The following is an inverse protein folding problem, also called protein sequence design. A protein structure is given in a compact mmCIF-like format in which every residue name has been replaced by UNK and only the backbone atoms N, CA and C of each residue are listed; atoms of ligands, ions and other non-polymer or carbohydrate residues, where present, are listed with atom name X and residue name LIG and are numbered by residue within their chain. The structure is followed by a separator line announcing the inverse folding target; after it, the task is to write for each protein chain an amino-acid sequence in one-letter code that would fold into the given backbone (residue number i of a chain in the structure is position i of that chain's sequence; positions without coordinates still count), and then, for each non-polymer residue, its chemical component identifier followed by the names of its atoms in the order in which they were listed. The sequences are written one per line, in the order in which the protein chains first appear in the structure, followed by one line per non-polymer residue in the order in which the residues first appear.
data_IF_673210140344
#
_entry.id   IF_673210140344
#
_cell.length_a   1.000
_cell.length_b   1.000
_cell.length_c   1.000
_cell.angle_alpha   90.00
_cell.angle_beta   90.00
_cell.angle_gamma   90.00
#
_symmetry.space_group_name_H-M   'P 1'
#
loop_
_entity.id
_entity.type
_entity.pdbx_description
1 polymer ?
#
# COMPACT_ATOMS: atom_id res chain seq x y z
N UNK A 1 11.45 4.66 -1.75
CA UNK A 1 11.50 4.15 -0.72
C UNK A 1 9.68 3.41 -1.00
N UNK A 2 9.70 2.08 -1.20
CA UNK A 2 8.07 1.96 -1.21
C UNK A 2 7.52 1.04 0.10
N UNK A 3 6.29 0.86 0.40
CA UNK A 3 5.60 0.35 1.61
C UNK A 3 4.25 0.06 1.44
N UNK A 4 3.57 -1.19 2.08
CA UNK A 4 2.24 -1.19 2.09
C UNK A 4 1.41 -0.18 2.43
N UNK A 5 0.19 -0.39 2.17
CA UNK A 5 -0.88 0.52 2.62
C UNK A 5 -1.15 0.27 4.08
N UNK A 6 -1.59 1.43 4.74
CA UNK A 6 -2.20 1.38 6.00
C UNK A 6 -2.52 0.21 6.51
N UNK A 7 -2.52 -1.06 7.29
CA UNK A 7 -3.20 -1.81 8.14
C UNK A 7 -4.27 -1.12 8.89
N UNK A 8 -5.65 -1.46 8.34
CA UNK A 8 -6.84 -1.27 9.20
C UNK A 8 -6.76 -1.18 10.98
N UNK A 9 -7.49 -0.30 11.42
CA UNK A 9 -7.01 -0.35 12.91
C UNK A 9 -8.01 -1.28 13.15
N UNK A 10 -8.97 -1.88 12.91
CA UNK A 10 -10.01 -3.17 13.63
C UNK A 10 -8.42 -4.27 13.89
N UNK A 11 -7.50 -3.99 12.64
CA UNK A 11 -6.73 -5.42 13.25
C UNK A 11 -5.24 -5.02 13.58
N UNK A 12 -5.29 -3.84 14.32
CA UNK A 12 -4.55 -3.56 15.20
C UNK A 12 -4.77 -3.97 16.51
N UNK A 13 -3.98 -5.00 17.25
CA UNK A 13 -3.86 -5.27 18.80
C UNK A 13 -4.62 -4.38 19.73
N UNK A 14 -4.18 -3.35 19.60
CA UNK A 14 -4.50 -1.79 20.52
C UNK A 14 -6.06 -1.86 20.35
N UNK A 15 -6.43 -1.99 18.93
CA UNK A 15 -7.99 -1.82 18.57
C UNK A 15 -9.04 -2.47 19.00
N UNK A 16 -8.82 -3.67 19.68
CA UNK A 16 -9.22 -5.30 20.03
C UNK A 16 -10.64 -5.23 20.42
N UNK A 17 -10.83 -4.11 21.61
CA UNK A 17 -11.92 -4.02 21.97
C UNK A 17 -12.96 -2.93 21.40
N UNK A 18 -12.85 -2.38 20.83
CA UNK A 18 -13.63 -1.57 19.92
C UNK A 18 -14.75 -1.95 19.16
N UNK A 19 -15.92 -1.29 18.53
CA UNK A 19 -16.83 -1.49 17.91
C UNK A 19 -16.08 -1.94 16.45
N UNK A 20 -16.19 -2.38 15.45
CA UNK A 20 -15.66 -2.32 14.31
C UNK A 20 -17.07 -2.43 12.74
N UNK A 21 -17.12 -1.97 12.00
CA UNK A 21 -18.38 -2.05 11.35
C UNK A 21 -17.17 -2.14 9.96
N UNK A 22 -17.25 -3.36 9.25
CA UNK A 22 -16.29 -3.11 7.96
C UNK A 22 -17.18 -4.04 6.69
N UNK A 23 -17.06 -3.57 5.76
CA UNK A 23 -17.29 -4.59 4.25
C UNK A 23 -16.15 -4.85 3.57
N UNK A 24 -14.82 -4.84 4.39
CA UNK A 24 -13.51 -6.02 3.71
C UNK A 24 -13.05 -5.27 2.83
N UNK A 25 -13.11 -3.66 2.64
CA UNK A 25 -12.23 -2.81 1.71
C UNK A 25 -11.06 -2.53 2.09
N UNK A 26 -10.44 -2.27 3.19
CA UNK A 26 -10.07 -1.42 3.52
C UNK A 26 -9.00 -3.01 3.71
N UNK A 27 -9.29 -3.73 4.29
CA UNK A 27 -8.59 -5.28 4.34
C UNK A 27 -8.29 -5.69 2.93
N UNK A 28 -9.03 -5.67 2.09
CA UNK A 28 -8.70 -5.91 0.43
C UNK A 28 -7.64 -5.20 0.00
N UNK A 29 -7.74 -3.80 0.54
CA UNK A 29 -6.69 -2.51 -0.24
C UNK A 29 -5.67 -3.09 0.57
N UNK A 30 -5.09 -3.40 1.37
CA UNK A 30 -4.32 -3.35 2.81
C UNK A 30 -3.37 -4.59 2.01
N UNK A 31 -3.67 -5.91 1.75
CA UNK A 31 -3.32 -7.05 0.92
C UNK A 31 -2.81 -6.78 -0.29
N UNK A 32 -2.99 -5.64 -1.16
CA UNK A 32 -3.18 -5.96 -2.70
C UNK A 32 -2.33 -4.80 -3.12
N UNK A 33 -2.66 -3.28 -2.34
CA UNK A 33 -2.11 -2.14 -2.45
C UNK A 33 -0.65 -1.88 -2.14
N UNK A 34 0.41 -0.87 -2.68
CA UNK A 34 1.86 -0.25 -2.83
C UNK A 34 1.71 1.16 -2.51
N UNK A 35 2.08 1.89 -1.85
CA UNK A 35 2.85 3.08 -1.89
C UNK A 35 4.17 2.89 -2.34
N UNK A 36 4.11 3.94 -3.84
CA UNK A 36 4.64 3.95 -4.69
C UNK A 36 5.74 5.50 -4.11
N UNK A 37 6.81 5.24 -4.71
CA UNK A 37 8.34 6.52 -4.49
C UNK A 37 7.46 7.98 -5.65
N UNK A 38 6.80 8.74 -4.70
CA UNK A 38 6.03 10.05 -5.26
C UNK A 38 6.67 11.31 -4.17
N UNK A 39 7.51 11.58 -4.47
CA UNK A 39 8.44 12.77 -3.52
C UNK A 39 8.77 13.77 -4.72
N UNK A 40 8.41 15.00 -4.42
CA UNK A 40 8.84 15.90 -5.52
C UNK A 40 9.80 15.85 -6.24
N UNK A 41 11.03 15.15 -6.19
CA UNK A 41 12.35 14.94 -6.88
C UNK A 41 12.39 13.78 -7.44
N UNK A 42 11.12 13.02 -7.59
CA UNK A 42 10.88 12.06 -8.39
C UNK A 42 10.92 12.05 -10.35
N UNK A 43 11.87 12.38 -11.06
CA UNK A 43 11.66 12.24 -12.26
C UNK A 43 11.00 11.54 -12.84
N UNK A 44 10.75 11.85 -14.47
CA UNK A 44 9.87 10.37 -15.32
C UNK A 44 11.24 9.47 -15.91
N UNK A 45 12.02 9.95 -15.66
CA UNK A 45 12.66 8.50 -15.83
C UNK A 45 12.78 7.64 -14.70
N UNK A 46 13.10 7.95 -13.21
CA UNK A 46 12.42 7.33 -11.75
C UNK A 46 11.04 6.53 -12.14
N UNK A 47 10.01 7.50 -12.86
CA UNK A 47 9.03 6.97 -12.99
C UNK A 47 9.04 5.63 -13.81
N UNK A 48 9.56 6.13 -14.89
CA UNK A 48 10.15 4.43 -16.27
C UNK A 48 10.31 3.58 -15.38
N UNK A 49 11.92 3.36 -14.60
CA UNK A 49 12.73 2.44 -13.57
C UNK A 49 11.80 2.08 -13.24
N UNK A 50 11.05 2.75 -12.13
CA UNK A 50 10.07 2.16 -11.28
C UNK A 50 8.83 1.01 -11.79
N UNK A 51 8.32 1.71 -12.76
CA UNK A 51 7.22 0.92 -13.74
C UNK A 51 7.82 -0.37 -14.19
N UNK A 52 8.88 -0.23 -15.24
CA UNK A 52 9.75 -1.38 -15.42
C UNK A 52 10.53 -2.51 -14.31
N UNK A 53 10.93 -2.31 -13.10
CA UNK A 53 11.09 -3.28 -12.55
C UNK A 53 9.83 -3.85 -11.84
N UNK A 54 8.89 -2.73 -11.13
CA UNK A 54 7.65 -3.70 -10.96
C UNK A 54 7.27 -4.72 -11.91
N UNK A 55 7.06 -4.80 -13.11
CA UNK A 55 6.54 -5.47 -14.20
C UNK A 55 7.30 -6.55 -14.23
N UNK A 56 8.88 -6.46 -13.90
CA UNK A 56 9.67 -7.96 -14.33
C UNK A 56 9.34 -8.58 -12.67
N UNK A 57 8.83 -7.71 -11.40
CA UNK A 57 8.83 -8.47 -9.90
C UNK A 57 7.33 -9.44 -10.00
N UNK A 58 6.43 -8.83 -11.31
CA UNK A 58 4.79 -9.45 -11.03
C UNK A 58 4.44 -10.05 -12.39
N UNK A 59 5.23 -10.09 -13.31
CA UNK A 59 5.04 -11.20 -14.81
C UNK A 59 5.76 -12.07 -14.38
#
# INVERSE_FOLDING_TARGET
ESRPLWKPMHLQPVYSANPVYVNGVSEGLFKRGLCLPSGPYVTDEDVRYIVDEMKKCIL
#
